data_IF_815017226140
#
_entry.id   IF_815017226140
#
_cell.length_a   1.000
_cell.length_b   1.000
_cell.length_c   1.000
_cell.angle_alpha   90.00
_cell.angle_beta   90.00
_cell.angle_gamma   90.00
#
_symmetry.space_group_name_H-M   'P 1'
#
loop_
_entity.id
_entity.type
_entity.pdbx_description
1 polymer ?
#
# COMPACT_ATOMS: atom_id res chain seq x y z
N UNK A 1 2.23 11.12 9.50
CA UNK A 1 3.09 9.98 9.40
C UNK A 1 3.72 10.38 7.52
N UNK A 2 5.06 10.58 7.73
CA UNK A 2 5.12 10.93 6.50
C UNK A 2 5.89 10.20 5.60
N UNK A 3 5.69 10.53 4.56
CA UNK A 3 5.79 9.44 3.36
C UNK A 3 7.01 9.47 2.28
N UNK A 4 7.72 8.86 2.04
CA UNK A 4 9.29 9.79 1.09
C UNK A 4 8.89 8.57 -0.52
N UNK A 5 8.97 9.72 -1.96
CA UNK A 5 8.89 9.23 -2.83
C UNK A 5 9.93 9.83 -3.42
N UNK A 6 10.17 8.85 -4.26
CA UNK A 6 11.50 9.02 -5.54
C UNK A 6 10.63 8.41 -6.56
N UNK A 7 11.90 8.56 -7.87
CA UNK A 7 11.38 8.20 -9.20
C UNK A 7 11.26 6.77 -9.07
N UNK A 8 11.95 5.58 -8.06
CA UNK A 8 11.96 4.53 -8.16
C UNK A 8 10.91 3.87 -7.83
N UNK A 9 10.27 4.14 -6.42
CA UNK A 9 8.74 3.86 -6.09
C UNK A 9 7.74 4.01 -6.73
N UNK A 10 8.09 5.61 -7.12
CA UNK A 10 6.98 5.99 -7.89
C UNK A 10 6.45 5.85 -9.36
N UNK A 11 7.94 4.83 -9.96
CA UNK A 11 7.83 4.33 -11.51
C UNK A 11 7.02 2.88 -11.04
N UNK A 12 7.43 2.67 -10.16
CA UNK A 12 7.23 0.76 -9.92
C UNK A 12 5.80 0.34 -9.87
N UNK A 13 5.23 1.52 -8.94
CA UNK A 13 3.64 1.43 -8.45
C UNK A 13 2.47 1.59 -9.47
N UNK A 14 3.68 2.65 -10.18
CA UNK A 14 2.80 3.25 -11.57
C UNK A 14 2.24 1.94 -12.92
N UNK A 15 3.55 1.14 -12.57
CA UNK A 15 3.46 -0.27 -13.49
C UNK A 15 2.40 -0.92 -13.57
N UNK A 16 1.43 -0.46 -12.54
CA UNK A 16 0.20 -1.45 -11.34
C UNK A 16 -0.86 -0.79 -11.86
N UNK A 17 -0.65 0.45 -11.71
CA UNK A 17 -1.73 1.64 -12.30
C UNK A 17 -1.91 2.50 -11.04
N UNK A 18 -1.53 2.84 -9.81
CA UNK A 18 -1.15 3.33 -8.53
C UNK A 18 -0.74 4.85 -8.83
N UNK A 19 -0.71 5.48 -7.94
CA UNK A 19 -0.44 6.83 -8.08
C UNK A 19 -0.11 6.65 -6.41
N UNK A 20 0.79 7.81 -6.30
CA UNK A 20 1.33 8.24 -4.54
C UNK A 20 0.52 8.08 -3.68
N UNK A 21 -0.39 9.13 -4.16
CA UNK A 21 -1.49 9.76 -3.96
C UNK A 21 -2.46 8.58 -3.42
N UNK A 22 -2.94 7.73 -4.14
CA UNK A 22 -3.78 6.85 -3.99
C UNK A 22 -2.95 5.77 -3.01
N UNK A 23 -1.86 5.61 -3.12
CA UNK A 23 -1.43 4.22 -2.00
C UNK A 23 -1.28 5.22 -0.90
N UNK A 24 -1.70 6.25 -0.51
CA UNK A 24 -0.83 7.69 1.13
C UNK A 24 -2.30 7.02 1.43
N UNK A 25 -3.62 6.90 0.04
CA UNK A 25 -5.19 7.06 0.76
C UNK A 25 -5.55 5.20 1.31
N UNK A 26 -4.67 4.35 1.07
CA UNK A 26 -4.41 3.25 1.46
C UNK A 26 -4.11 2.74 2.94
N UNK A 27 -2.85 3.73 2.70
CA UNK A 27 -2.05 3.14 4.23
C UNK A 27 -2.91 4.25 4.94
N UNK A 28 -3.11 5.75 5.28
CA UNK A 28 -3.76 6.22 6.08
C UNK A 28 -4.97 6.05 6.30
N UNK A 29 -5.51 4.97 5.49
CA UNK A 29 -6.92 4.29 6.25
C UNK A 29 -7.41 3.06 6.36
N UNK A 30 -5.77 2.57 6.73
CA UNK A 30 -6.07 1.09 7.28
C UNK A 30 -6.61 0.74 8.36
N UNK A 31 -7.57 -0.34 8.82
CA UNK A 31 -7.91 -0.31 9.83
C UNK A 31 -7.90 -1.94 10.46
N UNK A 32 -7.88 -2.45 11.43
CA UNK A 32 -7.28 -3.68 11.49
C UNK A 32 -7.83 -4.77 10.54
N UNK A 33 -7.02 -5.59 10.38
CA UNK A 33 -6.19 -6.46 11.07
C UNK A 33 -4.38 -5.09 10.33
N UNK A 34 -4.79 -4.49 9.23
CA UNK A 34 -3.94 -3.45 9.00
C UNK A 34 -2.95 -2.35 9.73
N UNK A 35 -1.93 -2.30 9.39
CA UNK A 35 -1.33 -2.82 8.44
C UNK A 35 -0.87 -3.87 9.29
N UNK A 36 -0.47 -4.95 8.46
CA UNK A 36 0.13 -6.39 8.79
C UNK A 36 1.96 -6.72 8.61
N UNK A 37 2.44 -7.09 9.46
CA UNK A 37 3.88 -6.97 9.71
C UNK A 37 3.69 -8.62 8.84
N UNK A 38 4.84 -8.18 7.51
CA UNK A 38 4.78 -9.66 6.61
C UNK A 38 6.22 -10.41 6.76
N UNK A 39 7.21 -9.58 6.94
CA UNK A 39 8.32 -9.68 7.15
C UNK A 39 9.37 -8.86 8.02
N UNK A 40 10.59 -8.74 7.93
CA UNK A 40 11.13 -8.14 9.50
C UNK A 40 10.64 -6.77 9.14
N UNK A 41 10.96 -6.31 8.27
CA UNK A 41 10.74 -4.81 7.74
C UNK A 41 9.88 -4.55 6.90
N UNK A 42 9.06 -5.30 6.33
CA UNK A 42 7.57 -5.14 5.16
C UNK A 42 6.59 -4.84 6.00
N UNK A 43 5.92 -4.41 5.88
CA UNK A 43 4.23 -3.91 6.25
C UNK A 43 3.12 -4.26 4.92
N UNK A 44 2.42 -4.64 5.20
CA UNK A 44 1.15 -4.91 3.90
C UNK A 44 -0.03 -4.01 4.31
N UNK A 45 -0.70 -3.52 3.76
CA UNK A 45 -2.03 -3.08 3.82
C UNK A 45 -2.92 -3.36 2.44
N UNK A 46 -4.19 -3.72 3.10
CA UNK A 46 -5.34 -4.04 1.84
C UNK A 46 -6.47 -3.10 2.34
N UNK A 47 -6.71 -2.17 1.45
CA UNK A 47 -7.30 -1.01 1.88
C UNK A 47 -8.17 -0.81 0.66
N UNK A 48 -8.90 0.56 0.54
CA UNK A 48 -9.59 1.23 -0.72
C UNK A 48 -8.70 2.57 -1.12
N UNK A 49 -8.60 2.68 -2.38
CA UNK A 49 -7.90 3.97 -3.02
C UNK A 49 -8.92 4.46 -3.47
N UNK A 50 -8.50 5.49 -4.71
CA UNK A 50 -9.78 5.90 -5.59
C UNK A 50 -10.96 5.39 -5.60
N UNK A 51 -12.27 6.13 -5.93
CA UNK A 51 -13.54 5.27 -5.96
C UNK A 51 -13.63 4.30 -5.68
N UNK A 52 -12.87 4.06 -4.09
CA UNK A 52 -13.18 2.77 -3.46
C UNK A 52 -13.00 1.32 -4.40
N UNK A 53 -11.77 1.19 -5.31
CA UNK A 53 -10.92 0.09 -5.86
C UNK A 53 -9.74 -0.79 -4.64
N UNK A 54 -10.29 -1.83 -4.26
CA UNK A 54 -9.51 -2.58 -3.66
C UNK A 54 -8.41 -2.78 -4.00
N UNK A 55 -7.23 -2.16 -3.45
CA UNK A 55 -5.45 -2.42 -3.31
C UNK A 55 -5.15 -2.62 -2.27
N UNK A 56 -3.69 -3.60 -2.88
CA UNK A 56 -2.47 -4.31 -1.53
C UNK A 56 -1.65 -3.05 -1.99
N UNK A 57 -0.91 -2.44 -0.88
CA UNK A 57 0.13 -1.75 -0.79
C UNK A 57 1.04 -2.77 0.12
N UNK A 58 2.72 -2.59 0.13
CA UNK A 58 3.51 -2.89 0.83
C UNK A 58 4.53 -2.19 1.18
N UNK A 59 5.08 -1.95 2.09
CA UNK A 59 5.95 -0.49 2.28
C UNK A 59 6.92 -0.72 3.50
N UNK A 60 7.92 -0.61 3.75
CA UNK A 60 8.75 -0.17 4.51
C UNK A 60 9.24 1.25 5.54
N UNK A 61 9.90 0.92 6.49
CA UNK A 61 10.50 2.47 7.55
C UNK A 61 11.49 2.67 6.93
N UNK A 62 11.99 3.97 6.41
CA UNK A 62 13.09 3.99 6.26
C UNK A 62 13.60 4.73 7.85
N UNK A 63 15.10 5.40 7.35
CA UNK A 63 16.11 5.29 8.77
C UNK A 63 15.29 6.43 9.35
N UNK A 64 14.68 7.18 8.84
CA UNK A 64 14.03 8.50 9.66
C UNK A 64 12.40 8.30 9.91
N UNK A 65 12.40 7.15 9.69
CA UNK A 65 10.67 6.42 10.12
C UNK A 65 9.68 6.90 8.86
N UNK A 66 9.44 7.35 7.79
CA UNK A 66 9.10 7.80 6.67
C UNK A 66 8.74 6.81 5.90
N UNK A 67 7.44 6.52 5.67
CA UNK A 67 6.57 5.13 4.96
C UNK A 67 7.46 5.33 3.67
N UNK A 68 8.39 4.75 3.56
CA UNK A 68 8.65 4.17 1.63
C UNK A 68 7.76 3.26 1.24
N UNK A 69 7.17 3.28 0.14
CA UNK A 69 6.24 2.01 -0.68
C UNK A 69 7.23 1.82 -1.52
N UNK A 70 7.27 0.21 -1.56
CA UNK A 70 7.78 -0.51 -2.40
C UNK A 70 6.78 -1.55 -3.02
N UNK A 71 5.66 -1.34 -3.18
CA UNK A 71 4.77 -2.10 -3.76
C UNK A 71 3.40 -1.73 -3.88
N UNK A 72 2.57 -1.58 -5.14
CA UNK A 72 0.99 -1.56 -4.81
C UNK A 72 0.20 -2.10 -6.68
N UNK A 73 -0.70 -2.91 -6.06
CA UNK A 73 -1.64 -3.66 -7.14
C UNK A 73 -2.60 -3.56 -6.55
N UNK A 74 -3.26 -3.52 -7.73
CA UNK A 74 -5.26 -4.02 -7.40
C UNK A 74 -5.10 -5.52 -6.84
N UNK A 75 -6.38 -5.58 -5.89
CA UNK A 75 -6.45 -7.05 -5.48
C UNK A 75 -6.94 -7.95 -6.48
N UNK A 76 -6.70 -9.33 -6.18
CA UNK A 76 -7.17 -10.23 -7.16
C UNK A 76 -8.64 -10.79 -7.07
N UNK A 77 -9.17 -11.43 -8.07
CA UNK A 77 -10.58 -11.15 -7.66
C UNK A 77 -10.65 -12.36 -6.48
N UNK A 78 -9.80 -13.28 -6.14
CA UNK A 78 -9.59 -14.05 -4.66
C UNK A 78 -9.24 -13.37 -3.03
N UNK A 79 -8.10 -12.35 -3.70
CA UNK A 79 -8.06 -11.71 -2.37
C UNK A 79 -9.24 -10.85 -2.20
N UNK A 80 -10.13 -10.18 -3.21
CA UNK A 80 -11.21 -9.54 -2.79
C UNK A 80 -12.13 -9.88 -2.00
N UNK A 81 -12.49 -11.11 -2.60
CA UNK A 81 -13.69 -12.20 -1.56
C UNK A 81 -13.02 -12.43 -0.05
N UNK A 82 -11.67 -12.60 -0.10
CA UNK A 82 -10.94 -12.79 1.77
C UNK A 82 -11.38 -11.40 2.05
N UNK A 83 -11.06 -9.54 1.45
CA UNK A 83 -11.85 -8.94 2.10
C UNK A 83 -12.42 -8.22 2.95
N UNK A 84 -13.55 -8.59 1.63
CA UNK A 84 -15.25 -8.60 2.33
C UNK A 84 -15.36 -9.38 3.13
N UNK A 85 -14.79 -10.37 3.92
CA UNK A 85 -15.24 -10.62 4.94
C UNK A 85 -15.28 -10.03 6.46
#
# INVERSE_FOLDING_TARGET
MEFRWNDWNEEHIAEKGVSPFEAELVIRGAVRPYPKRIEDDKWLVWGRGRGGRPLQVIFVLDDDDCVFVIHARPLTQREKRRYRR
#
